data_IF_530438936365
#
_entry.id   IF_530438936365
#
_cell.length_a   1.000
_cell.length_b   1.000
_cell.length_c   1.000
_cell.angle_alpha   90.00
_cell.angle_beta   90.00
_cell.angle_gamma   90.00
#
_symmetry.space_group_name_H-M   'P 1'
#
loop_
_entity.id
_entity.type
_entity.pdbx_description
1 polymer ?
#
# COMPACT_ATOMS: atom_id res chain seq x y z
N UNK A 1 -4.12 30.26 -1.18
CA UNK A 1 -3.09 29.09 -1.83
C UNK A 1 -4.17 27.76 -2.71
N UNK A 2 -3.21 27.21 -3.83
CA UNK A 2 -4.41 26.52 -4.57
C UNK A 2 -4.20 25.01 -3.71
N UNK A 3 -5.42 24.64 -3.90
CA UNK A 3 -6.28 23.51 -3.23
C UNK A 3 -7.52 23.69 -1.84
N UNK A 4 -7.71 22.24 -1.49
CA UNK A 4 -8.57 22.13 0.06
C UNK A 4 -7.88 21.71 0.75
N UNK A 5 -7.78 22.09 2.22
CA UNK A 5 -6.89 21.58 3.33
C UNK A 5 -7.72 21.85 4.62
N UNK A 6 -8.99 21.06 4.54
CA UNK A 6 -9.82 20.85 5.27
C UNK A 6 -9.60 19.45 6.01
N UNK A 7 -10.18 19.22 6.92
CA UNK A 7 -9.91 17.61 7.65
C UNK A 7 -9.91 16.71 6.86
N UNK A 8 -10.65 16.29 5.83
CA UNK A 8 -11.15 15.61 4.96
C UNK A 8 -9.96 15.40 4.14
N UNK A 9 -8.70 16.03 4.35
CA UNK A 9 -8.03 15.40 2.98
C UNK A 9 -6.44 15.59 3.87
N UNK A 10 -6.50 16.18 5.45
CA UNK A 10 -5.39 15.99 6.55
C UNK A 10 -4.68 14.45 6.43
N UNK A 11 -6.03 13.40 6.72
CA UNK A 11 -5.26 12.33 6.97
C UNK A 11 -4.78 11.35 5.55
N UNK A 12 -4.91 11.44 4.29
CA UNK A 12 -4.81 11.29 3.14
C UNK A 12 -3.10 12.02 3.18
N UNK A 13 -2.90 13.17 3.31
CA UNK A 13 -1.73 13.52 3.46
C UNK A 13 -0.89 12.87 4.67
N UNK A 14 -1.34 12.42 5.70
CA UNK A 14 -0.84 11.90 7.14
C UNK A 14 -0.20 10.59 6.18
N UNK A 15 -1.31 9.73 5.82
CA UNK A 15 -0.72 8.73 5.18
C UNK A 15 0.37 8.75 3.75
N UNK A 16 0.40 9.48 2.80
CA UNK A 16 1.42 10.17 2.19
C UNK A 16 2.70 10.47 2.91
N UNK A 17 2.78 11.12 3.58
CA UNK A 17 4.15 11.38 4.71
C UNK A 17 4.92 10.14 5.15
N UNK A 18 3.97 9.31 6.08
CA UNK A 18 4.25 7.84 6.52
C UNK A 18 4.72 7.32 5.29
N UNK A 19 4.28 7.28 4.51
CA UNK A 19 4.56 6.22 2.99
C UNK A 19 5.76 6.69 2.48
N UNK A 20 6.15 7.86 2.04
CA UNK A 20 7.54 8.97 1.67
C UNK A 20 8.61 8.13 3.28
N UNK A 21 8.33 8.68 4.17
CA UNK A 21 9.27 8.06 5.42
C UNK A 21 9.65 6.64 4.92
N UNK A 22 8.59 6.19 5.09
CA UNK A 22 8.76 4.24 4.97
C UNK A 22 9.62 3.90 3.86
N UNK A 23 9.57 4.34 2.34
CA UNK A 23 10.31 4.28 1.45
C UNK A 23 11.96 4.59 2.04
N UNK A 24 11.99 5.87 2.53
CA UNK A 24 13.26 6.36 3.09
C UNK A 24 14.16 5.35 3.52
N UNK A 25 13.04 4.99 4.81
CA UNK A 25 13.79 3.87 5.76
C UNK A 25 13.67 2.34 4.80
N UNK A 26 12.86 1.88 3.89
CA UNK A 26 13.47 1.00 2.83
C UNK A 26 14.78 1.14 2.71
N UNK A 27 15.05 1.98 1.62
CA UNK A 27 16.27 2.60 0.80
C UNK A 27 17.66 2.37 2.06
N UNK A 28 17.40 3.06 3.27
CA UNK A 28 18.29 2.60 3.83
C UNK A 28 18.59 1.64 4.73
N UNK A 29 17.98 0.00 4.07
CA UNK A 29 18.14 -0.82 5.07
C UNK A 29 17.41 -1.01 5.95
N UNK A 30 16.59 -0.42 6.53
CA UNK A 30 15.99 -0.21 8.08
C UNK A 30 14.18 -0.96 7.71
N UNK A 31 13.58 -1.95 7.35
CA UNK A 31 12.80 -2.42 6.95
C UNK A 31 11.98 -3.02 7.80
N UNK A 32 12.32 -2.68 9.30
CA UNK A 32 11.68 -3.08 10.42
C UNK A 32 10.82 -1.81 10.25
N UNK A 33 10.96 -0.37 10.33
CA UNK A 33 10.54 0.95 9.96
C UNK A 33 9.51 1.06 8.74
N UNK A 34 10.47 0.86 7.80
CA UNK A 34 9.43 0.57 6.45
C UNK A 34 8.16 -0.29 6.59
N UNK A 35 8.04 -0.78 7.31
CA UNK A 35 6.72 -2.72 7.14
C UNK A 35 5.62 -1.34 8.23
N UNK A 36 6.14 -0.96 9.53
CA UNK A 36 5.09 -0.46 10.32
C UNK A 36 5.19 1.29 9.80
N UNK A 37 5.36 1.61 8.82
CA UNK A 37 5.05 2.71 8.19
C UNK A 37 3.92 2.83 7.24
N UNK A 38 4.48 1.08 6.43
CA UNK A 38 3.40 0.53 5.64
C UNK A 38 2.05 0.37 6.36
N UNK A 39 2.30 -0.24 7.88
CA UNK A 39 0.92 -0.55 8.30
C UNK A 39 0.30 0.42 8.92
N UNK A 40 0.85 1.73 9.01
CA UNK A 40 0.26 2.80 9.58
C UNK A 40 -0.16 3.81 8.59
N UNK A 41 0.43 3.75 7.20
CA UNK A 41 -0.53 4.34 6.35
C UNK A 41 -1.73 3.55 5.43
N UNK A 42 -1.67 2.34 6.25
CA UNK A 42 -2.87 1.81 5.54
C UNK A 42 -4.20 1.81 6.81
N UNK A 43 -3.76 1.82 7.88
CA UNK A 43 -4.16 2.40 9.09
C UNK A 43 -5.17 3.96 8.98
N UNK A 44 -4.50 4.82 8.52
CA UNK A 44 -4.91 5.82 7.96
C UNK A 44 -5.64 6.12 6.92
N UNK A 45 -5.49 5.47 6.08
CA UNK A 45 -6.46 4.88 4.63
C UNK A 45 -7.76 4.47 4.97
N UNK A 46 -7.78 3.54 5.94
CA UNK A 46 -9.17 2.80 6.34
C UNK A 46 -9.75 4.08 7.66
N UNK A 47 -9.91 4.98 7.89
CA UNK A 47 -9.90 5.85 8.36
C UNK A 47 -10.25 7.37 8.08
N UNK A 48 -9.55 7.49 6.73
CA UNK A 48 -9.52 8.95 6.27
C UNK A 48 -11.31 8.70 5.59
N UNK A 49 -11.59 7.49 4.92
CA UNK A 49 -13.19 7.82 4.33
C UNK A 49 -14.03 7.52 5.28
N UNK A 50 -14.14 7.37 6.88
CA UNK A 50 -14.96 7.41 7.77
C UNK A 50 -14.82 8.93 8.16
N UNK A 51 -13.45 9.57 8.33
CA UNK A 51 -13.31 11.07 8.83
C UNK A 51 -14.02 11.69 7.51
N UNK A 52 -13.75 11.71 6.31
CA UNK A 52 -14.54 12.66 5.60
C UNK A 52 -16.07 12.67 5.23
N UNK A 53 -16.55 11.78 5.51
CA UNK A 53 -18.14 11.69 5.83
C UNK A 53 -18.29 12.31 6.93
N UNK A 54 -17.91 12.69 8.09
CA UNK A 54 -18.65 13.23 9.02
C UNK A 54 -18.90 14.48 8.97
N UNK A 55 -17.92 15.60 7.67
CA UNK A 55 -18.23 16.78 7.26
C UNK A 55 -19.87 17.15 6.55
N UNK A 56 -20.65 17.20 7.40
CA UNK A 56 -21.88 17.77 6.96
C UNK A 56 -21.83 18.91 5.55
N UNK A 57 -21.11 20.04 5.88
CA UNK A 57 -21.34 21.40 5.00
C UNK A 57 -19.79 20.96 3.85
N UNK A 58 -20.00 19.62 3.31
CA UNK A 58 -18.37 19.20 2.47
C UNK A 58 -19.42 19.65 0.91
N UNK A 59 -18.24 21.02 0.25
CA UNK A 59 -18.53 21.03 -1.54
C UNK A 59 -18.78 20.09 -1.61
N UNK A 60 -19.37 20.24 -3.23
CA UNK A 60 -19.13 19.11 -4.19
C UNK A 60 -17.73 19.41 -4.79
N UNK A 61 -16.74 20.59 -4.87
CA UNK A 61 -15.31 20.54 -5.01
C UNK A 61 -14.33 19.94 -4.38
N UNK A 62 -14.98 20.52 -3.10
CA UNK A 62 -13.82 19.75 -2.10
C UNK A 62 -14.43 18.04 -2.08
N UNK A 63 -15.09 17.76 -2.28
CA UNK A 63 -15.69 15.94 -2.42
C UNK A 63 -14.84 15.75 -3.90
N UNK A 64 -15.01 16.09 -4.58
CA UNK A 64 -14.06 15.94 -5.97
C UNK A 64 -12.79 15.82 -5.85
N UNK A 65 -12.49 17.18 -5.25
CA UNK A 65 -10.42 17.31 -4.86
C UNK A 65 -9.99 16.16 -4.09
N UNK A 66 -11.21 16.07 -2.93
CA UNK A 66 -10.88 14.70 -2.08
C UNK A 66 -10.40 13.44 -2.58
N UNK A 67 -11.41 13.13 -3.13
CA UNK A 67 -11.81 11.69 -4.02
C UNK A 67 -9.94 12.06 -5.22
N UNK A 68 -9.42 13.09 -5.57
CA UNK A 68 -8.78 12.81 -6.65
C UNK A 68 -7.08 12.49 -5.59
N UNK A 69 -7.04 13.63 -4.77
CA UNK A 69 -6.42 13.32 -4.06
C UNK A 69 -5.99 11.85 -2.97
N UNK A 70 -6.85 11.69 -2.85
CA UNK A 70 -6.88 10.20 -2.16
C UNK A 70 -6.31 8.97 -3.40
N UNK A 71 -6.68 8.67 -4.33
CA UNK A 71 -6.22 7.96 -5.38
C UNK A 71 -4.91 8.12 -5.59
N UNK A 72 -4.58 9.48 -5.86
CA UNK A 72 -2.81 10.07 -5.91
C UNK A 72 -2.02 9.74 -5.35
N UNK A 73 -2.68 9.63 -3.81
CA UNK A 73 -1.88 9.26 -2.48
C UNK A 73 -1.71 7.86 -2.17
N UNK A 74 -2.49 7.03 -2.72
CA UNK A 74 -3.00 5.84 -2.56
C UNK A 74 -2.16 4.77 -3.69
N UNK A 75 -1.63 5.39 -4.79
CA UNK A 75 -0.90 5.11 -5.65
C UNK A 75 0.46 4.75 -5.14
N UNK A 76 1.13 6.04 -4.56
CA UNK A 76 2.23 6.42 -3.95
C UNK A 76 2.38 5.35 -2.76
N UNK A 77 1.41 5.44 -1.97
CA UNK A 77 1.35 4.59 -0.95
C UNK A 77 1.25 3.09 -0.81
N UNK A 78 0.77 2.64 -1.45
CA UNK A 78 0.00 1.16 -2.00
C UNK A 78 0.33 0.81 -3.04
N UNK A 79 0.79 1.26 -4.19
CA UNK A 79 1.37 0.99 -5.41
C UNK A 79 3.13 0.98 -5.64
N UNK A 80 3.03 2.40 -5.12
CA UNK A 80 4.77 2.89 -5.19
C UNK A 80 5.85 2.07 -4.31
N UNK A 81 5.01 2.03 -2.79
CA UNK A 81 6.08 1.70 -1.86
C UNK A 81 5.97 0.31 -1.39
N UNK A 82 5.24 -0.74 -1.75
CA UNK A 82 5.63 -1.81 -1.78
C UNK A 82 6.15 -2.02 -2.59
N UNK A 83 6.23 -1.50 -3.90
CA UNK A 83 7.10 -2.14 -5.02
C UNK A 83 9.02 -1.69 -4.84
N UNK A 84 9.38 -0.64 -4.23
CA UNK A 84 10.07 -0.21 -3.76
C UNK A 84 10.60 -1.38 -2.63
N UNK A 85 9.77 -1.05 -1.74
CA UNK A 85 10.33 -2.16 -0.37
C UNK A 85 10.53 -3.47 -0.88
N UNK A 86 9.58 -4.21 -2.16
CA UNK A 86 10.02 -5.56 -2.36
C UNK A 86 11.61 -5.56 -3.56
N UNK A 87 11.63 -4.30 -4.43
CA UNK A 87 12.81 -4.03 -4.93
C UNK A 87 14.16 -3.98 -4.63
N UNK A 88 14.17 -3.52 -2.92
CA UNK A 88 15.33 -3.53 -1.99
C UNK A 88 15.64 -4.46 -1.21
N UNK A 89 14.59 -5.48 -1.30
CA UNK A 89 14.51 -6.73 -0.54
C UNK A 89 15.58 -7.86 -1.53
N UNK A 90 15.06 -7.41 -2.86
CA UNK A 90 15.96 -8.39 -4.07
C UNK A 90 15.33 -8.91 -4.99
N UNK A 91 14.16 -8.40 -5.49
CA UNK A 91 13.08 -8.64 -6.70
C UNK A 91 13.84 -7.41 -7.59
N UNK A 92 14.84 -8.29 -7.97
CA UNK A 92 15.79 -7.67 -9.10
C UNK A 92 15.66 -8.01 -10.20
N UNK A 93 16.45 -7.08 -10.98
CA UNK A 93 17.02 -8.19 -12.67
C UNK A 93 15.51 -7.76 -13.43
N UNK A 94 15.85 -8.60 -15.35
CA UNK A 94 14.96 -8.56 -15.85
C UNK A 94 13.32 -8.78 -15.13
N UNK A 95 13.42 -9.96 -15.08
CA UNK A 95 11.49 -10.27 -14.22
C UNK A 95 11.38 -9.51 -13.28
N UNK A 96 12.38 -9.30 -12.06
CA UNK A 96 11.88 -8.50 -11.00
C UNK A 96 11.75 -7.08 -11.30
N UNK A 97 12.05 -6.28 -12.29
CA UNK A 97 11.78 -5.34 -13.05
C UNK A 97 10.12 -5.26 -13.66
N UNK A 98 10.14 -6.45 -14.48
CA UNK A 98 9.10 -6.39 -15.44
C UNK A 98 7.91 -6.64 -13.99
N UNK A 99 7.66 -7.42 -13.39
CA UNK A 99 6.46 -7.69 -12.17
C UNK A 99 6.28 -6.47 -11.01
N UNK A 100 7.36 -5.76 -11.07
CA UNK A 100 7.53 -4.42 -10.53
C UNK A 100 6.71 -3.41 -11.04
N UNK A 101 6.82 -3.29 -12.04
CA UNK A 101 6.27 -2.70 -13.40
C UNK A 101 5.14 -2.55 -13.84
N UNK A 102 4.68 -4.27 -13.71
CA UNK A 102 3.32 -4.64 -13.97
C UNK A 102 2.38 -4.29 -12.63
N UNK A 103 2.63 -4.03 -11.80
CA UNK A 103 2.05 -4.23 -10.01
C UNK A 103 1.79 -2.54 -9.91
N UNK A 104 2.82 -1.79 -10.45
CA UNK A 104 2.48 -0.36 -10.52
C UNK A 104 1.39 -0.05 -11.52
N UNK A 105 1.53 -0.88 -12.96
CA UNK A 105 0.06 -0.24 -13.56
C UNK A 105 -1.07 -1.02 -13.46
N UNK A 106 -1.18 -2.25 -12.76
CA UNK A 106 -2.41 -2.80 -11.96
C UNK A 106 -2.86 -1.82 -10.98
N UNK A 107 -1.95 -1.51 -10.29
CA UNK A 107 -2.20 -0.34 -9.20
C UNK A 107 -2.91 1.04 -9.56
N UNK A 108 -2.58 1.79 -10.71
CA UNK A 108 -3.12 2.89 -11.39
C UNK A 108 -4.57 2.20 -12.54
N UNK A 109 -4.88 1.10 -12.71
CA UNK A 109 -5.55 1.04 -13.60
C UNK A 109 -6.60 1.14 -12.22
N UNK A 110 -6.19 -0.12 -11.82
CA UNK A 110 -7.64 -0.48 -10.34
C UNK A 110 -8.10 1.21 -9.82
N UNK A 111 -7.38 1.97 -9.41
CA UNK A 111 -7.69 3.04 -9.02
C UNK A 111 -8.25 4.06 -10.02
N UNK A 112 -8.28 4.56 -11.23
CA UNK A 112 -8.89 4.88 -12.37
C UNK A 112 -10.27 3.99 -12.68
N UNK A 113 -10.18 2.92 -12.38
CA UNK A 113 -11.43 2.43 -12.99
C UNK A 113 -12.43 2.27 -11.57
N UNK A 114 -11.97 2.11 -10.37
CA UNK A 114 -12.78 2.32 -9.02
C UNK A 114 -13.65 3.85 -9.51
N UNK A 115 -12.63 5.07 -9.85
CA UNK A 115 -13.23 6.02 -9.69
C UNK A 115 -14.36 6.70 -10.98
N UNK A 116 -13.78 6.46 -11.67
CA UNK A 116 -14.55 6.33 -12.68
C UNK A 116 -16.21 5.26 -12.32
N UNK A 117 -15.96 4.28 -11.91
CA UNK A 117 -17.58 3.47 -11.46
C UNK A 117 -17.79 4.26 -10.07
N UNK A 118 -17.11 4.51 -9.54
CA UNK A 118 -17.56 5.91 -8.39
C UNK A 118 -18.44 6.79 -8.80
N UNK A 119 -18.33 7.27 -9.78
CA UNK A 119 -18.76 8.72 -10.41
C UNK A 119 -19.63 8.26 -11.40
N UNK A 120 -20.15 7.48 -11.82
CA UNK A 120 -21.17 6.63 -12.98
C UNK A 120 -22.10 5.93 -11.88
N UNK A 121 -21.71 5.46 -10.76
CA UNK A 121 -22.57 5.15 -9.79
C UNK A 121 -23.30 6.33 -8.88
N UNK A 122 -22.97 7.69 -8.49
CA UNK A 122 -23.33 8.85 -8.29
C UNK A 122 -24.67 9.09 -8.95
N UNK A 123 -24.18 8.96 -10.62
CA UNK A 123 -24.72 9.51 -11.71
C UNK A 123 -26.37 8.51 -11.81
N UNK A 124 -26.32 7.16 -11.08
CA UNK A 124 -27.03 6.11 -11.70
C UNK A 124 -28.15 5.54 -10.41
N UNK A 125 -27.56 5.61 -9.32
CA UNK A 125 -28.52 4.56 -8.29
C UNK A 125 -28.61 5.35 -6.86
N UNK A 126 -29.66 5.55 -6.53
CA UNK A 126 -30.03 6.47 -5.25
C UNK A 126 -29.64 5.08 -4.14
N UNK A 127 -28.90 4.00 -3.93
CA UNK A 127 -28.89 3.01 -3.35
C UNK A 127 -27.29 2.12 -3.00
N UNK A 128 -27.27 2.36 -2.03
CA UNK A 128 -26.28 1.68 -1.38
C UNK A 128 -25.43 -0.14 -2.02
N UNK A 129 -24.86 -0.51 -3.12
CA UNK A 129 -24.62 -1.49 -3.41
C UNK A 129 -23.62 -2.30 -2.39
N UNK A 130 -23.10 -3.34 -2.10
CA UNK A 130 -23.36 -3.99 -0.85
C UNK A 130 -21.41 -4.63 -1.57
N UNK A 131 -21.43 -5.06 -2.33
CA UNK A 131 -19.85 -5.22 -3.38
C UNK A 131 -19.50 -4.48 -4.32
N UNK A 132 -17.41 -4.59 -3.95
CA UNK A 132 -16.78 -4.09 -4.55
C UNK A 132 -16.14 -4.94 -5.82
N UNK A 133 -15.64 -4.53 -7.00
CA UNK A 133 -15.43 -5.39 -7.98
C UNK A 133 -13.63 -5.07 -7.69
N UNK A 134 -13.05 -6.47 -8.20
CA UNK A 134 -11.57 -6.41 -7.56
C UNK A 134 -11.25 -6.22 -6.20
N UNK A 135 -9.78 -7.12 -5.93
CA UNK A 135 -9.25 -6.69 -4.39
C UNK A 135 -8.99 -5.08 -4.25
N UNK A 136 -8.63 -4.09 -3.01
CA UNK A 136 -8.94 -2.88 -3.09
C UNK A 136 -7.09 -2.76 -2.65
N UNK A 137 -6.94 -1.82 -3.34
CA UNK A 137 -5.12 -1.27 -3.30
C UNK A 137 -4.76 -2.04 -2.20
N UNK A 138 -5.31 -1.43 -1.05
CA UNK A 138 -4.58 -0.97 0.37
C UNK A 138 -4.72 -2.15 1.24
N UNK A 139 -5.15 -3.53 0.12
CA UNK A 139 -5.06 -4.79 0.40
C UNK A 139 -3.42 -5.37 0.78
N UNK A 140 -2.40 -4.80 0.28
CA UNK A 140 -1.34 -5.11 0.39
C UNK A 140 -1.06 -4.53 1.44
N UNK A 141 -1.20 -3.67 2.40
CA UNK A 141 -0.89 -3.47 3.96
C UNK A 141 -1.14 -4.37 5.11
N UNK A 142 -2.03 -5.22 4.59
CA UNK A 142 -2.76 -6.67 5.20
C UNK A 142 -1.57 -8.01 4.61
N UNK A 143 -1.42 -8.01 3.58
CA UNK A 143 -0.58 -9.19 2.68
C UNK A 143 0.86 -8.85 2.83
N UNK A 144 1.11 -7.79 2.45
CA UNK A 144 2.93 -7.76 2.61
C UNK A 144 3.04 -7.76 4.03
N UNK A 145 3.25 -7.10 4.97
CA UNK A 145 3.29 -7.68 6.62
C UNK A 145 3.40 -9.13 7.01
N UNK A 146 2.10 -9.82 6.34
CA UNK A 146 2.09 -11.06 7.05
C UNK A 146 3.19 -11.88 5.84
N UNK A 147 3.28 -12.16 4.33
CA UNK A 147 4.49 -12.49 3.84
C UNK A 147 5.67 -12.34 4.21
N UNK A 148 6.04 -11.03 5.16
CA UNK A 148 7.42 -10.71 5.70
C UNK A 148 7.69 -11.68 7.19
N UNK A 149 6.48 -12.19 7.32
CA UNK A 149 6.48 -13.23 8.76
C UNK A 149 7.00 -14.29 8.11
N UNK A 150 6.97 -14.79 7.14
CA UNK A 150 7.52 -15.87 5.98
C UNK A 150 8.79 -15.74 6.31
N UNK A 151 9.51 -14.73 6.12
CA UNK A 151 10.89 -14.75 5.77
C UNK A 151 11.90 -15.59 6.94
N UNK A 152 10.91 -15.50 8.54
CA UNK A 152 11.58 -15.95 9.51
C UNK A 152 11.85 -17.30 9.33
N UNK A 153 10.93 -17.85 8.98
CA UNK A 153 11.16 -19.18 8.73
C UNK A 153 11.68 -20.16 7.38
N UNK A 154 11.99 -19.31 6.34
CA UNK A 154 12.42 -19.65 4.86
C UNK A 154 14.28 -19.02 4.33
N UNK A 155 14.81 -19.88 3.75
CA UNK A 155 15.97 -18.75 3.01
C UNK A 155 15.55 -17.84 2.22
N UNK A 156 16.51 -17.03 1.83
CA UNK A 156 16.14 -15.64 1.46
C UNK A 156 16.00 -15.82 0.09
N UNK A 157 16.71 -16.46 -0.53
CA UNK A 157 16.37 -16.34 -1.74
C UNK A 157 14.73 -17.44 -1.95
N UNK A 158 14.43 -18.25 -1.54
CA UNK A 158 13.15 -18.83 -1.16
C UNK A 158 12.18 -17.65 -1.43
N UNK A 159 12.34 -16.60 0.05
CA UNK A 159 11.78 -15.43 0.19
C UNK A 159 11.60 -14.37 -1.10
N UNK A 160 12.84 -14.10 -1.89
CA UNK A 160 12.58 -13.08 -2.99
C UNK A 160 11.73 -13.68 -4.22
N UNK A 161 11.46 -15.26 -4.11
CA UNK A 161 10.54 -15.88 -5.44
C UNK A 161 8.99 -15.48 -4.36
N UNK A 162 8.85 -15.68 -3.36
CA UNK A 162 7.82 -15.73 -2.95
C UNK A 162 7.51 -14.04 -3.06
N UNK A 163 8.41 -13.19 -2.35
CA UNK A 163 7.68 -11.39 -2.69
C UNK A 163 7.46 -11.42 -4.28
N UNK A 164 8.02 -11.56 -4.98
CA UNK A 164 7.92 -11.53 -6.72
C UNK A 164 6.43 -11.99 -7.50
N UNK A 165 6.48 -13.62 -6.90
CA UNK A 165 4.87 -13.90 -7.07
C UNK A 165 3.51 -13.14 -6.12
N UNK A 166 3.62 -12.57 -5.16
CA UNK A 166 3.05 -11.86 -4.63
C UNK A 166 2.73 -10.60 -5.13
N UNK A 167 3.64 -9.78 -5.73
CA UNK A 167 3.68 -8.63 -6.36
C UNK A 167 2.64 -8.93 -7.91
N UNK A 168 3.03 -10.06 -8.57
CA UNK A 168 2.25 -10.63 -9.94
C UNK A 168 0.79 -10.89 -9.24
N UNK A 169 0.88 -11.86 -8.20
CA UNK A 169 -0.32 -12.29 -8.09
C UNK A 169 -1.42 -11.27 -7.39
N UNK A 170 -0.60 -10.29 -6.36
CA UNK A 170 -2.15 -9.24 -5.72
C UNK A 170 -1.96 -7.80 -6.89
N UNK A 171 -1.24 -7.71 -8.06
CA UNK A 171 -1.53 -6.89 -9.38
C UNK A 171 -2.48 -7.40 -10.54
N UNK A 172 -2.31 -8.50 -10.69
CA UNK A 172 -3.50 -9.57 -11.03
C UNK A 172 -4.82 -9.88 -10.43
N UNK A 173 -4.57 -9.60 -9.07
CA UNK A 173 -6.23 -9.13 -8.65
C UNK A 173 -6.61 -8.47 -7.83
N UNK A 174 -6.31 -6.94 -8.48
CA UNK A 174 -6.36 -5.46 -8.48
C UNK A 174 -7.36 -5.32 -9.95
N UNK A 175 -6.89 -5.84 -11.23
CA UNK A 175 -7.85 -5.75 -12.03
C UNK A 175 -8.83 -6.84 -12.42
N UNK A 176 -8.82 -8.25 -11.97
CA UNK A 176 -9.41 -9.31 -11.78
C UNK A 176 -11.21 -9.04 -11.53
N UNK A 177 -11.96 -9.27 -12.40
CA UNK A 177 -13.42 -8.87 -12.04
C UNK A 177 -14.47 -9.76 -11.42
N UNK A 178 -13.86 -9.95 -10.07
CA UNK A 178 -14.23 -10.21 -9.37
C UNK A 178 -15.53 -9.73 -8.14
N UNK A 179 -16.65 -10.21 -7.14
CA UNK A 179 -17.53 -9.33 -6.59
C UNK A 179 -16.88 -9.58 -5.07
N UNK A 180 -16.19 -8.67 -4.25
CA UNK A 180 -16.20 -8.54 -3.24
C UNK A 180 -17.15 -8.48 -2.37
N UNK A 181 -17.65 -8.88 -1.32
CA UNK A 181 -18.61 -8.22 -0.36
C UNK A 181 -17.74 -7.31 0.44
N UNK A 182 -18.68 -5.85 0.80
CA UNK A 182 -17.60 -5.32 1.71
C UNK A 182 -17.60 -5.59 2.92
N UNK A 183 -16.11 -5.41 3.74
CA UNK A 183 -15.83 -5.87 5.13
C UNK A 183 -17.15 -5.32 6.20
N UNK A 184 -17.56 -6.25 6.82
CA UNK A 184 -17.99 -5.57 8.05
C UNK A 184 -17.08 -4.80 8.95
N UNK A 185 -17.47 -3.71 9.70
CA UNK A 185 -16.97 -2.97 10.71
C UNK A 185 -15.72 -4.25 11.52
N UNK A 186 -16.83 -5.18 11.71
CA UNK A 186 -15.76 -6.29 12.78
C UNK A 186 -14.63 -6.88 11.85
N UNK A 187 -15.17 -6.85 10.55
CA UNK A 187 -13.85 -7.73 9.79
C UNK A 187 -13.05 -6.86 9.51
N UNK A 188 -12.79 -5.42 9.51
CA UNK A 188 -12.26 -4.49 9.40
C UNK A 188 -11.18 -4.43 10.89
N UNK A 189 -11.56 -4.45 12.12
CA UNK A 189 -11.13 -4.45 13.56
C UNK A 189 -10.38 -5.69 13.75
N UNK A 190 -11.00 -6.79 12.59
CA UNK A 190 -9.84 -8.06 12.57
C UNK A 190 -8.43 -8.36 12.12
N UNK A 191 -8.78 -7.47 10.98
CA UNK A 191 -7.75 -7.22 9.79
C UNK A 191 -6.47 -6.43 10.50
N UNK A 192 -6.88 -5.00 11.25
CA UNK A 192 -6.10 -4.48 12.03
C UNK A 192 -5.45 -4.79 13.50
N UNK A 193 -6.23 -5.93 13.68
CA UNK A 193 -5.31 -6.81 14.81
C UNK A 193 -4.78 -7.67 14.02
N UNK A 194 -4.94 -8.33 13.32
CA UNK A 194 -4.11 -9.29 12.31
C UNK A 194 -2.52 -8.32 11.86
N UNK A 195 -3.27 -7.66 11.66
CA UNK A 195 -1.36 -6.69 11.17
C UNK A 195 -0.63 -6.20 12.20
N UNK A 196 -1.09 -5.81 13.22
CA UNK A 196 -0.88 -5.10 14.82
C UNK A 196 -0.20 -6.57 15.16
N UNK A 197 -0.59 -7.43 14.98
CA UNK A 197 0.00 -8.79 15.97
C UNK A 197 1.17 -8.94 14.99
N UNK A 198 1.07 -9.22 13.27
CA UNK A 198 2.02 -9.63 12.67
C UNK A 198 3.38 -8.28 12.63
N UNK A 199 3.33 -7.17 12.36
CA UNK A 199 4.42 -6.39 12.81
C UNK A 199 4.66 -6.26 14.02
N UNK A 200 4.11 -6.47 15.20
CA UNK A 200 4.72 -6.87 15.90
C UNK A 200 5.62 -7.99 16.71
N UNK A 201 5.11 -9.13 16.05
CA UNK A 201 6.26 -10.34 15.85
C UNK A 201 6.80 -9.78 14.98
N UNK A 202 7.27 -9.42 13.66
CA UNK A 202 8.00 -9.10 12.91
C UNK A 202 9.55 -8.02 14.08
N UNK A 203 8.80 -7.19 14.48
CA UNK A 203 9.53 -6.11 15.26
C UNK A 203 10.40 -6.46 16.04
N UNK A 204 9.57 -7.37 16.98
CA UNK A 204 10.62 -8.32 18.26
C UNK A 204 11.51 -9.60 17.26
N UNK A 205 11.23 -10.30 16.62
CA UNK A 205 11.86 -11.56 16.21
C UNK A 205 12.89 -11.16 15.72
N UNK A 206 12.81 -9.93 14.65
CA UNK A 206 14.67 -9.10 14.11
C UNK A 206 15.13 -8.94 15.39
N UNK A 207 14.78 -8.35 16.49
CA UNK A 207 15.78 -7.85 17.67
C UNK A 207 17.34 -9.15 17.19
N UNK A 208 16.61 -10.60 17.43
CA UNK A 208 17.44 -11.67 17.29
C UNK A 208 18.11 -12.37 16.06
N UNK A 209 17.44 -11.81 14.64
CA UNK A 209 18.77 -11.59 13.43
C UNK A 209 19.09 -11.01 12.82
N UNK A 210 20.05 -11.02 12.90
CA UNK A 210 20.55 -10.01 11.78
C UNK A 210 20.61 -10.16 10.47
N UNK A 211 20.02 -9.65 9.68
CA UNK A 211 19.78 -8.97 8.33
C UNK A 211 21.28 -9.22 7.66
N UNK A 212 21.95 -10.12 6.79
CA UNK A 212 23.09 -9.08 6.66
C UNK A 212 22.75 -7.63 5.64
N UNK A 213 23.53 -6.89 6.00
CA UNK A 213 23.49 -5.15 5.37
C UNK A 213 23.76 -5.53 3.93
N UNK A 214 22.68 -4.92 3.20
CA UNK A 214 22.92 -4.99 1.70
C UNK A 214 24.22 -4.45 1.29
N UNK A 215 25.05 -5.83 0.10
CA UNK A 215 26.37 -5.37 0.18
C UNK A 215 26.42 -4.51 -0.60
N UNK A 216 25.76 -3.28 -1.28
CA UNK A 216 25.68 -2.24 -2.60
C UNK A 216 25.83 -0.73 -1.95
N UNK A 217 25.47 -0.44 -0.68
CA UNK A 217 25.87 0.82 -0.45
C UNK A 217 27.24 1.58 -0.94
N UNK A 218 27.83 0.42 -1.13
CA UNK A 218 29.54 0.75 -1.53
C UNK A 218 29.54 1.04 -2.94
N UNK A 219 28.90 -0.11 -3.72
CA UNK A 219 29.03 0.40 -5.11
C UNK A 219 28.38 1.13 -6.16
N UNK A 220 27.59 1.79 -5.64
CA UNK A 220 26.09 2.80 -5.89
C UNK A 220 27.09 4.07 -6.21
N UNK A 221 27.55 4.30 -5.10
CA UNK A 221 28.51 5.36 -4.55
C UNK A 221 29.35 5.76 -5.73
N UNK A 222 30.28 5.06 -5.65
CA UNK A 222 31.82 4.44 -6.34
C UNK A 222 31.42 4.84 -8.01
N UNK A 223 30.43 4.06 -8.51
CA UNK A 223 30.30 4.32 -10.11
C UNK A 223 29.27 5.84 -9.99
N UNK A 224 29.03 6.74 -9.26
CA UNK A 224 29.02 8.11 -9.77
C UNK A 224 29.59 9.00 -9.70
N UNK A 225 30.88 8.71 -8.98
CA UNK A 225 31.92 9.48 -9.02
C UNK A 225 33.33 9.06 -9.93
N UNK A 226 32.67 8.23 -10.95
CA UNK A 226 33.84 7.96 -11.91
C UNK A 226 32.83 8.43 -13.20
#
# INVERSE_FOLDING_TARGET
MIGFYDYTVVLTYISLICSVFGITQAMNGRFRIAIVCLALSGLCDMFDGKIARTKKDRTNDERLFGVQIDSLCDVICFGVFPSILCYVLGVRGILGGAVISYYCVCSVIRLGFFNVLETNRQMTEDGSNKYYYGLPITSITIILPLVFLIHLFIPIETFRWILLITLFVVGTLFITNFRLKKPSNQLLYTFVLIVACAVIIFVVSFKHHKIHKPIHHSIFMEKILE
#
